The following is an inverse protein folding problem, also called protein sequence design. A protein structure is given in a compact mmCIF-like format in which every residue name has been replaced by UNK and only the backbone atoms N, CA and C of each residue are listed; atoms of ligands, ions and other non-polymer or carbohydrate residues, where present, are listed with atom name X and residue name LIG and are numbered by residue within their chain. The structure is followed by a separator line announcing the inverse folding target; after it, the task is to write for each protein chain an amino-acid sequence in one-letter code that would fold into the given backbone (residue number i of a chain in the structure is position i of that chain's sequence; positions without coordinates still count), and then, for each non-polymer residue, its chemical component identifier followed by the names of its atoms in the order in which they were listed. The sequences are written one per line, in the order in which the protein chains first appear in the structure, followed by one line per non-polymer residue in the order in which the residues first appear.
data_IF_157935937116
#
_entry.id   IF_157935937116
#
_cell.length_a   1.000
_cell.length_b   1.000
_cell.length_c   1.000
_cell.angle_alpha   90.00
_cell.angle_beta   90.00
_cell.angle_gamma   90.00
#
_symmetry.space_group_name_H-M   'P 1'
#
loop_
_entity.id
_entity.type
_entity.pdbx_description
1 polymer ?
#
# COMPACT_ATOMS: atom_id res chain seq x y z
N UNK A 1 -29.09 16.56 -57.49
CA UNK A 1 -28.85 17.92 -57.06
C UNK A 1 -28.04 17.21 -55.75
N UNK A 2 -26.95 17.75 -55.18
CA UNK A 2 -25.74 17.89 -53.93
C UNK A 2 -24.62 18.43 -54.06
N UNK A 3 -24.32 19.09 -55.12
CA UNK A 3 -22.73 19.74 -54.92
C UNK A 3 -22.82 20.97 -53.97
N UNK A 4 -22.81 20.84 -52.78
CA UNK A 4 -22.86 21.78 -52.13
C UNK A 4 -22.10 21.53 -50.81
N UNK A 5 -21.80 20.68 -49.96
CA UNK A 5 -21.43 20.26 -48.51
C UNK A 5 -19.37 20.43 -49.12
N UNK A 6 -18.66 20.90 -49.87
CA UNK A 6 -17.81 20.54 -50.07
C UNK A 6 -17.10 21.97 -50.25
N UNK A 7 -17.84 23.23 -50.12
CA UNK A 7 -17.37 24.41 -49.92
C UNK A 7 -17.21 24.73 -48.90
N UNK A 8 -18.21 24.58 -47.56
CA UNK A 8 -17.66 24.71 -46.10
C UNK A 8 -16.44 24.59 -45.32
N UNK A 9 -15.44 23.65 -46.22
CA UNK A 9 -14.23 22.87 -45.37
C UNK A 9 -13.49 23.79 -45.90
N UNK A 10 -13.54 24.93 -46.22
CA UNK A 10 -12.44 25.68 -46.65
C UNK A 10 -11.70 26.87 -45.96
N UNK A 11 -13.23 27.65 -45.02
CA UNK A 11 -12.83 28.86 -44.48
C UNK A 11 -12.61 28.97 -42.81
N UNK A 12 -12.18 27.68 -42.02
CA UNK A 12 -11.97 27.73 -40.93
C UNK A 12 -10.40 27.30 -40.38
N UNK A 13 -9.76 26.65 -41.63
CA UNK A 13 -8.14 26.88 -41.68
C UNK A 13 -7.43 27.82 -41.60
N UNK A 14 -7.52 29.33 -41.53
CA UNK A 14 -7.11 30.20 -42.09
C UNK A 14 -6.54 30.82 -40.33
N UNK A 15 -7.16 30.57 -39.26
CA UNK A 15 -7.34 31.51 -38.29
C UNK A 15 -6.57 30.45 -37.03
N UNK A 16 -6.34 29.36 -36.76
CA UNK A 16 -5.68 28.65 -35.63
C UNK A 16 -4.31 28.18 -36.03
N UNK A 17 -3.45 29.33 -36.95
CA UNK A 17 -1.93 29.09 -37.03
C UNK A 17 -1.64 29.78 -36.79
N UNK A 18 -2.05 30.91 -36.11
CA UNK A 18 -1.45 31.95 -35.37
C UNK A 18 -0.66 32.00 -33.38
N UNK A 19 -1.09 31.25 -33.06
CA UNK A 19 -1.04 31.35 -31.81
C UNK A 19 -0.13 30.43 -30.82
N UNK A 20 1.04 30.10 -31.11
CA UNK A 20 1.57 28.87 -31.10
C UNK A 20 3.96 29.77 -30.61
N UNK A 21 3.14 30.89 -30.71
CA UNK A 21 4.65 31.67 -30.08
C UNK A 21 4.66 32.69 -28.79
N UNK A 22 4.61 32.81 -27.82
CA UNK A 22 4.72 33.25 -26.35
C UNK A 22 4.42 32.29 -25.42
N UNK A 23 5.49 31.04 -25.18
CA UNK A 23 5.54 30.74 -24.18
C UNK A 23 6.74 30.37 -23.76
N UNK A 24 7.71 31.67 -23.60
CA UNK A 24 8.99 31.31 -22.56
C UNK A 24 8.52 33.02 -22.38
N UNK A 25 9.27 32.95 -21.24
CA UNK A 25 9.95 33.64 -20.29
C UNK A 25 8.73 33.60 -19.14
N UNK A 26 8.63 32.91 -17.65
CA UNK A 26 8.88 33.47 -16.32
C UNK A 26 9.89 32.49 -15.24
N UNK A 27 10.56 33.86 -14.72
CA UNK A 27 11.30 33.69 -13.78
C UNK A 27 10.65 34.05 -12.39
N UNK A 28 10.38 33.43 -11.58
CA UNK A 28 11.53 33.58 -10.58
C UNK A 28 11.09 34.80 -9.36
N UNK A 29 10.38 35.21 -8.29
CA UNK A 29 10.69 35.95 -7.46
C UNK A 29 9.31 35.80 -6.67
N UNK A 30 9.30 35.44 -5.00
CA UNK A 30 9.83 35.95 -3.78
C UNK A 30 8.25 36.37 -2.94
N UNK A 31 8.59 36.07 -2.12
CA UNK A 31 8.37 36.37 -0.69
C UNK A 31 6.84 37.80 0.03
N UNK A 32 6.50 37.18 0.74
CA UNK A 32 5.69 38.16 1.83
C UNK A 32 4.04 37.74 1.67
N UNK A 33 3.66 37.07 2.87
CA UNK A 33 3.57 37.71 4.09
C UNK A 33 2.29 38.86 4.07
N UNK A 34 1.07 38.71 4.81
CA UNK A 34 0.62 39.77 5.62
C UNK A 34 -0.98 39.31 5.67
N UNK A 35 -1.76 38.91 6.22
CA UNK A 35 -2.96 40.09 6.53
C UNK A 35 -4.25 40.09 6.20
N UNK A 36 -4.99 39.33 6.79
CA UNK A 36 -6.50 39.57 7.15
C UNK A 36 -6.45 40.77 7.69
N UNK A 37 -7.72 42.14 7.51
CA UNK A 37 -8.90 41.88 7.73
C UNK A 37 -9.76 42.85 6.54
N UNK A 38 -10.90 43.55 7.07
CA UNK A 38 -12.42 43.03 8.16
C UNK A 38 -13.55 43.12 7.09
N UNK A 39 -14.65 42.72 8.08
CA UNK A 39 -15.75 42.90 8.29
C UNK A 39 -16.18 44.26 7.30
N UNK A 40 -16.96 45.10 6.63
CA UNK A 40 -18.32 45.93 7.12
C UNK A 40 -19.40 46.00 5.73
N UNK A 41 -20.24 45.79 6.48
CA UNK A 41 -21.83 46.00 5.59
C UNK A 41 -21.76 46.79 4.58
N UNK A 42 -23.12 46.37 3.86
CA UNK A 42 -23.75 47.33 3.50
C UNK A 42 -25.21 46.09 2.54
N UNK A 43 -26.49 46.78 2.71
CA UNK A 43 -27.33 46.16 1.54
C UNK A 43 -28.07 44.83 0.43
N UNK A 44 -28.05 43.82 0.47
CA UNK A 44 -28.98 43.54 -0.01
C UNK A 44 -29.46 43.58 -1.17
N UNK A 45 -30.01 42.73 -2.28
CA UNK A 45 -29.70 41.70 -2.56
C UNK A 45 -30.42 41.52 -4.24
N UNK A 46 -29.69 39.81 -4.96
CA UNK A 46 -30.59 39.63 -5.91
C UNK A 46 -29.60 39.79 -6.96
N UNK A 47 -29.47 37.99 -7.63
CA UNK A 47 -29.07 38.07 -9.37
C UNK A 47 -27.02 38.35 -9.10
N UNK A 48 -26.63 37.08 -8.74
CA UNK A 48 -25.38 36.42 -9.34
C UNK A 48 -25.53 34.73 -9.26
N UNK A 49 -26.43 34.45 -10.32
CA UNK A 49 -26.76 32.91 -10.19
C UNK A 49 -25.51 32.34 -10.59
N UNK A 50 -25.01 31.07 -10.06
CA UNK A 50 -23.58 30.47 -10.19
C UNK A 50 -23.25 30.15 -11.82
N UNK A 51 -21.86 30.77 -11.93
CA UNK A 51 -21.31 30.79 -12.72
C UNK A 51 -20.23 29.89 -12.84
N UNK A 52 -19.93 29.33 -11.50
CA UNK A 52 -18.74 28.22 -11.48
C UNK A 52 -19.00 26.88 -11.48
N UNK A 53 -19.96 26.70 -11.91
CA UNK A 53 -20.55 25.27 -12.41
C UNK A 53 -20.69 24.56 -13.92
N UNK A 54 -21.12 25.65 -14.33
CA UNK A 54 -20.89 26.53 -16.21
C UNK A 54 -19.66 25.51 -16.37
N UNK A 55 -18.52 26.19 -16.38
CA UNK A 55 -17.18 26.10 -16.75
C UNK A 55 -16.88 24.87 -16.62
N UNK A 56 -17.07 24.23 -15.37
CA UNK A 56 -16.66 22.94 -15.08
C UNK A 56 -17.25 22.00 -15.60
N UNK A 57 -18.53 21.89 -16.30
CA UNK A 57 -18.71 20.48 -17.16
C UNK A 57 -18.06 20.61 -18.50
N UNK A 58 -17.99 21.35 -18.86
CA UNK A 58 -17.86 21.90 -20.29
C UNK A 58 -15.95 21.34 -20.53
N UNK A 59 -14.99 21.83 -19.52
CA UNK A 59 -13.67 21.47 -19.59
C UNK A 59 -13.20 19.95 -19.18
N UNK A 60 -13.96 19.67 -18.07
CA UNK A 60 -14.31 18.03 -17.62
C UNK A 60 -14.83 17.02 -19.05
N UNK A 61 -15.67 17.39 -19.70
CA UNK A 61 -16.00 16.81 -21.03
C UNK A 61 -15.17 16.40 -21.88
N UNK A 62 -14.52 17.46 -22.18
CA UNK A 62 -13.28 17.56 -23.58
C UNK A 62 -11.95 16.80 -22.90
N UNK A 63 -11.47 17.37 -21.75
CA UNK A 63 -10.31 16.51 -20.70
C UNK A 63 -10.71 14.65 -21.02
N UNK A 64 -11.84 14.44 -20.61
CA UNK A 64 -12.18 12.58 -20.69
C UNK A 64 -11.92 12.67 -22.29
N UNK A 65 -12.58 13.02 -22.94
CA UNK A 65 -12.65 12.85 -24.72
C UNK A 65 -11.13 12.45 -24.84
N UNK A 66 -10.51 13.62 -25.17
CA UNK A 66 -8.95 13.31 -25.10
C UNK A 66 -8.01 12.45 -24.66
N UNK A 67 -8.26 12.24 -23.42
CA UNK A 67 -7.52 10.83 -22.15
C UNK A 67 -7.82 9.86 -22.92
N UNK A 68 -9.19 9.35 -23.67
CA UNK A 68 -9.62 8.24 -23.86
C UNK A 68 -8.75 8.07 -25.29
N UNK A 69 -9.05 8.99 -26.52
CA UNK A 69 -8.49 8.96 -27.09
C UNK A 69 -6.66 8.81 -27.80
N UNK A 70 -6.47 9.71 -26.34
CA UNK A 70 -4.62 9.40 -26.19
C UNK A 70 -4.39 7.71 -25.83
N UNK A 71 -5.23 7.48 -24.75
CA UNK A 71 -5.24 6.07 -23.71
C UNK A 71 -5.39 5.06 -25.27
N UNK A 72 -6.44 5.16 -25.73
CA UNK A 72 -6.40 4.16 -26.97
C UNK A 72 -5.15 4.15 -27.79
N UNK A 73 -4.97 5.13 -28.43
CA UNK A 73 -3.69 5.22 -29.20
C UNK A 73 -2.49 4.57 -28.53
N UNK A 74 -1.89 4.83 -27.16
CA UNK A 74 -0.91 4.48 -26.82
C UNK A 74 -1.35 2.88 -26.26
N UNK A 75 -2.37 2.61 -26.35
CA UNK A 75 -3.07 0.93 -26.17
C UNK A 75 -2.59 -0.19 -27.39
N UNK A 76 -2.70 0.64 -28.59
CA UNK A 76 -2.53 0.25 -29.71
C UNK A 76 -0.99 0.03 -30.47
N UNK A 77 -0.38 1.11 -29.77
CA UNK A 77 1.25 1.11 -29.99
C UNK A 77 1.73 -0.49 -29.45
N UNK A 78 1.12 -0.89 -28.08
CA UNK A 78 1.84 -1.69 -27.59
C UNK A 78 1.27 -3.16 -27.96
N UNK A 79 0.54 -3.23 -29.24
CA UNK A 79 0.07 -4.38 -29.60
C UNK A 79 1.33 -5.18 -30.70
N UNK A 80 1.99 -4.34 -31.34
CA UNK A 80 2.59 -4.44 -32.34
C UNK A 80 3.71 -5.53 -32.27
N UNK A 81 4.25 -5.70 -31.13
CA UNK A 81 5.36 -6.42 -31.14
C UNK A 81 5.29 -7.79 -30.12
N UNK A 82 5.18 -9.05 -30.70
CA UNK A 82 5.28 -10.32 -30.51
C UNK A 82 4.77 -11.18 -31.49
N UNK A 83 5.77 -11.49 -32.33
CA UNK A 83 5.57 -12.67 -33.10
C UNK A 83 6.90 -13.36 -33.28
N UNK A 84 7.60 -13.36 -32.10
CA UNK A 84 9.01 -14.35 -32.14
C UNK A 84 8.40 -15.81 -32.06
N UNK A 85 8.17 -16.79 -33.40
CA UNK A 85 8.41 -18.11 -33.46
C UNK A 85 9.12 -18.59 -32.33
N UNK A 86 8.51 -19.95 -31.66
CA UNK A 86 8.79 -20.15 -30.14
C UNK A 86 9.87 -21.08 -31.05
N UNK A 87 11.30 -21.08 -30.92
CA UNK A 87 12.20 -21.30 -30.97
C UNK A 87 12.60 -23.07 -29.55
N UNK A 88 11.80 -23.82 -29.60
CA UNK A 88 12.30 -24.77 -28.97
C UNK A 88 13.57 -24.87 -28.52
N UNK A 89 14.26 -24.68 -27.27
CA UNK A 89 15.46 -24.87 -26.69
C UNK A 89 15.67 -26.08 -26.36
N UNK A 90 16.11 -26.93 -26.94
CA UNK A 90 17.13 -27.95 -26.64
C UNK A 90 18.69 -28.03 -26.05
N UNK A 91 18.76 -29.53 -25.86
CA UNK A 91 20.52 -29.80 -25.03
C UNK A 91 20.66 -30.99 -26.05
N UNK A 92 21.91 -30.83 -26.41
CA UNK A 92 22.82 -32.01 -26.39
C UNK A 92 23.02 -33.43 -25.22
N UNK A 93 22.77 -34.18 -25.90
CA UNK A 93 23.40 -35.32 -24.97
C UNK A 93 24.19 -35.91 -24.51
N UNK A 94 25.02 -36.30 -23.49
CA UNK A 94 25.57 -36.79 -22.74
C UNK A 94 27.02 -37.09 -23.40
N UNK A 95 27.02 -37.16 -24.83
CA UNK A 95 28.17 -37.44 -25.11
C UNK A 95 29.14 -36.54 -25.62
N UNK A 96 30.57 -37.12 -25.64
CA UNK A 96 31.45 -35.76 -25.20
C UNK A 96 32.11 -35.38 -26.52
N UNK A 97 31.27 -35.85 -27.87
CA UNK A 97 31.41 -34.69 -28.60
C UNK A 97 30.63 -35.14 -30.00
N UNK A 98 29.63 -34.26 -30.70
CA UNK A 98 28.89 -35.08 -32.09
C UNK A 98 29.27 -33.98 -33.08
N UNK A 99 29.70 -34.08 -34.26
CA UNK A 99 29.64 -34.30 -35.35
C UNK A 99 27.82 -32.90 -36.28
N UNK A 100 28.22 -31.71 -36.42
CA UNK A 100 26.91 -31.32 -37.41
C UNK A 100 27.69 -31.19 -38.85
N UNK A 101 26.26 -31.67 -39.74
CA UNK A 101 26.48 -31.91 -41.19
C UNK A 101 25.60 -30.53 -41.47
N UNK A 102 25.55 -30.25 -43.09
CA UNK A 102 25.54 -29.44 -43.71
C UNK A 102 24.12 -29.76 -44.58
N UNK A 103 23.59 -30.42 -43.98
CA UNK A 103 22.71 -31.17 -44.37
C UNK A 103 21.51 -32.28 -43.95
N UNK A 104 20.62 -32.88 -44.13
CA UNK A 104 20.18 -33.72 -43.35
C UNK A 104 20.59 -35.39 -43.99
N UNK A 105 21.40 -35.44 -43.23
CA UNK A 105 22.43 -36.92 -43.58
C UNK A 105 23.56 -37.20 -43.62
N UNK A 106 24.48 -38.20 -43.71
CA UNK A 106 25.97 -38.37 -43.04
C UNK A 106 26.64 -38.17 -44.64
N UNK A 107 26.33 -38.33 -45.42
CA UNK A 107 26.77 -38.08 -46.97
C UNK A 107 27.06 -36.53 -47.24
N UNK A 108 26.47 -35.72 -46.05
CA UNK A 108 26.65 -34.16 -46.30
C UNK A 108 28.33 -33.46 -45.50
N UNK A 109 28.58 -32.34 -45.94
CA UNK A 109 30.05 -32.06 -45.38
C UNK A 109 29.79 -32.05 -43.83
N UNK A 110 30.73 -32.18 -42.90
CA UNK A 110 31.19 -31.53 -41.70
C UNK A 110 31.05 -30.52 -41.27
N UNK A 111 30.38 -29.93 -40.59
CA UNK A 111 30.80 -28.37 -40.07
C UNK A 111 31.32 -28.13 -39.37
N UNK A 112 31.48 -28.95 -37.83
CA UNK A 112 32.20 -29.52 -36.83
C UNK A 112 31.32 -29.80 -35.86
N UNK A 113 32.44 -30.17 -34.42
CA UNK A 113 32.13 -30.66 -33.43
C UNK A 113 31.00 -29.67 -32.68
N UNK A 114 29.94 -30.34 -31.89
CA UNK A 114 29.63 -29.59 -30.43
C UNK A 114 29.60 -30.64 -29.30
N UNK A 115 29.40 -29.54 -28.25
CA UNK A 115 29.76 -30.57 -26.99
C UNK A 115 28.98 -30.76 -26.01
N UNK A 116 28.83 -32.00 -25.25
CA UNK A 116 28.20 -32.12 -24.50
C UNK A 116 26.92 -30.95 -23.93
N UNK A 117 25.85 -30.88 -23.54
CA UNK A 117 25.26 -29.92 -22.83
C UNK A 117 24.47 -28.76 -22.83
N UNK A 118 25.79 -28.41 -24.48
CA UNK A 118 25.43 -26.82 -25.21
C UNK A 118 23.90 -26.89 -25.62
N UNK A 119 23.25 -25.52 -24.98
CA UNK A 119 22.00 -25.34 -25.76
C UNK A 119 21.64 -25.15 -26.73
N UNK A 120 21.27 -25.44 -27.78
CA UNK A 120 20.81 -25.17 -29.26
C UNK A 120 19.54 -24.87 -29.54
N UNK A 121 19.28 -24.05 -30.52
CA UNK A 121 18.13 -23.90 -30.69
C UNK A 121 17.40 -24.66 -32.37
N UNK A 122 16.33 -25.61 -32.20
CA UNK A 122 15.22 -26.13 -33.15
C UNK A 122 15.20 -24.91 -34.17
N UNK A 123 15.64 -24.89 -35.59
CA UNK A 123 14.79 -24.48 -36.47
C UNK A 123 14.01 -25.02 -37.14
N UNK A 124 13.72 -26.36 -37.48
CA UNK A 124 12.37 -27.05 -37.75
C UNK A 124 12.35 -28.07 -36.80
N UNK A 125 11.11 -28.60 -35.92
CA UNK A 125 10.83 -28.77 -35.50
C UNK A 125 10.33 -30.65 -36.33
N UNK A 126 10.58 -30.56 -37.83
CA UNK A 126 10.11 -31.51 -38.19
C UNK A 126 11.70 -32.25 -38.51
N UNK A 127 11.44 -34.08 -38.48
CA UNK A 127 12.52 -34.74 -39.05
C UNK A 127 13.31 -34.96 -40.28
N UNK A 128 13.91 -34.89 -41.14
CA UNK A 128 14.25 -35.03 -41.89
C UNK A 128 15.54 -36.57 -42.00
N UNK A 129 15.54 -37.37 -42.49
CA UNK A 129 16.06 -38.77 -42.36
C UNK A 129 16.84 -39.00 -40.89
N UNK A 130 16.27 -38.46 -39.87
CA UNK A 130 16.57 -39.04 -38.82
C UNK A 130 17.54 -38.03 -38.05
N UNK A 131 17.58 -36.91 -38.98
CA UNK A 131 18.23 -35.35 -38.41
C UNK A 131 17.33 -34.17 -38.14
N UNK A 132 17.89 -33.12 -37.31
CA UNK A 132 16.92 -32.51 -36.90
C UNK A 132 17.81 -31.38 -37.61
N UNK A 133 17.54 -29.94 -37.65
CA UNK A 133 18.23 -28.62 -38.10
C UNK A 133 18.42 -27.73 -36.88
N UNK A 134 19.45 -27.41 -36.39
CA UNK A 134 19.92 -26.61 -34.76
C UNK A 134 20.69 -25.86 -35.64
N UNK A 135 20.76 -24.34 -34.73
CA UNK A 135 21.61 -23.55 -34.60
C UNK A 135 22.35 -23.64 -33.40
N UNK A 136 23.64 -23.67 -33.32
CA UNK A 136 24.43 -23.78 -32.56
C UNK A 136 24.88 -22.20 -31.64
N UNK A 137 25.32 -22.25 -30.41
CA UNK A 137 25.86 -21.52 -29.51
C UNK A 137 26.56 -20.10 -30.64
N UNK A 138 27.40 -20.85 -31.04
CA UNK A 138 28.25 -20.13 -31.90
C UNK A 138 27.37 -19.28 -33.11
N UNK A 139 26.27 -19.28 -33.79
CA UNK A 139 25.27 -18.77 -34.50
C UNK A 139 25.48 -19.76 -35.98
N UNK A 140 25.76 -21.11 -35.75
CA UNK A 140 25.91 -22.02 -36.96
C UNK A 140 24.80 -22.98 -37.10
N UNK A 141 24.05 -22.50 -38.41
CA UNK A 141 22.92 -23.91 -38.52
C UNK A 141 23.90 -24.90 -39.15
N UNK A 142 23.15 -25.94 -38.61
CA UNK A 142 23.33 -27.44 -39.24
C UNK A 142 22.67 -28.40 -38.51
N UNK A 143 22.81 -29.89 -39.26
CA UNK A 143 22.21 -30.73 -39.32
C UNK A 143 22.94 -31.91 -38.17
N UNK A 144 21.94 -32.31 -36.80
CA UNK A 144 22.52 -33.11 -36.23
C UNK A 144 21.29 -34.14 -36.09
N UNK A 145 21.79 -35.87 -35.25
CA UNK A 145 20.79 -36.28 -35.75
C UNK A 145 19.82 -36.71 -34.33
N UNK A 146 18.97 -36.60 -34.26
CA UNK A 146 17.76 -36.96 -33.60
C UNK A 146 17.80 -37.43 -31.92
N UNK A 147 18.51 -38.18 -31.94
CA UNK A 147 18.57 -39.16 -30.94
C UNK A 147 19.93 -38.76 -30.01
N UNK A 148 20.70 -37.06 -30.26
CA UNK A 148 21.44 -36.12 -29.43
C UNK A 148 21.39 -35.45 -29.03
N UNK A 149 19.62 -35.22 -29.18
CA UNK A 149 18.68 -33.87 -28.86
C UNK A 149 17.90 -34.28 -27.42
N UNK A 150 18.11 -33.92 -26.74
CA UNK A 150 16.90 -34.02 -25.15
C UNK A 150 16.01 -32.69 -25.67
N UNK A 151 15.17 -32.59 -25.09
CA UNK A 151 14.57 -31.21 -23.99
C UNK A 151 15.00 -31.04 -23.07
N UNK A 152 15.29 -32.14 -22.25
CA UNK A 152 15.72 -31.93 -21.10
C UNK A 152 17.25 -31.71 -21.32
N UNK A 153 18.14 -30.37 -20.09
CA UNK A 153 19.13 -30.44 -19.78
C UNK A 153 20.23 -31.75 -19.50
N UNK A 154 21.17 -31.51 -20.32
CA UNK A 154 22.22 -32.43 -19.94
C UNK A 154 22.47 -33.12 -18.38
N UNK A 155 22.77 -34.39 -17.89
CA UNK A 155 22.69 -35.01 -16.85
C UNK A 155 23.59 -34.44 -16.03
N UNK A 156 24.67 -33.86 -16.73
CA UNK A 156 26.07 -33.14 -15.61
C UNK A 156 25.67 -31.94 -15.67
N UNK A 157 25.13 -31.01 -16.33
CA UNK A 157 24.38 -29.81 -15.66
C UNK A 157 23.45 -29.70 -14.41
N UNK A 158 22.52 -31.29 -14.82
CA UNK A 158 21.52 -30.59 -13.25
C UNK A 158 22.09 -31.51 -12.11
N UNK A 159 23.11 -32.27 -12.05
CA UNK A 159 24.13 -32.63 -11.04
C UNK A 159 24.67 -31.37 -10.14
N UNK A 160 25.41 -30.82 -11.49
CA UNK A 160 26.51 -29.45 -10.59
C UNK A 160 24.95 -28.56 -9.85
N UNK A 161 23.62 -28.18 -10.79
CA UNK A 161 22.95 -27.71 -9.93
C UNK A 161 22.32 -27.87 -8.68
N UNK A 162 22.00 -29.10 -8.61
CA UNK A 162 21.66 -29.86 -7.91
C UNK A 162 22.76 -29.89 -6.16
N UNK A 163 24.15 -30.15 -7.07
CA UNK A 163 25.30 -29.55 -6.06
C UNK A 163 25.18 -28.50 -5.20
N UNK A 164 24.86 -27.42 -5.39
CA UNK A 164 24.67 -26.18 -5.84
C UNK A 164 23.62 -25.94 -4.94
N UNK A 165 22.09 -26.17 -5.35
CA UNK A 165 21.42 -26.40 -4.27
C UNK A 165 21.37 -26.92 -3.15
N UNK A 166 21.85 -27.75 -2.90
CA UNK A 166 22.24 -28.72 -1.50
C UNK A 166 23.22 -27.76 -0.90
N UNK A 167 24.24 -27.22 -1.27
CA UNK A 167 24.90 -26.34 -0.58
C UNK A 167 24.20 -24.58 -0.48
N UNK A 168 23.16 -24.28 -0.92
CA UNK A 168 22.48 -23.19 -0.78
C UNK A 168 21.51 -23.85 0.29
N UNK A 169 20.46 -24.29 0.20
CA UNK A 169 19.78 -24.92 1.05
C UNK A 169 20.84 -25.18 2.42
N UNK A 170 21.63 -25.96 2.32
CA UNK A 170 22.64 -26.16 3.88
C UNK A 170 23.32 -24.94 4.40
N UNK A 171 23.25 -24.11 3.58
CA UNK A 171 23.85 -22.67 3.80
C UNK A 171 22.45 -21.85 4.72
N UNK A 172 21.65 -21.77 4.30
CA UNK A 172 20.65 -21.56 4.60
C UNK A 172 19.94 -22.16 5.88
N UNK A 173 19.99 -23.51 5.92
CA UNK A 173 19.70 -23.87 7.44
C UNK A 173 20.69 -23.55 8.46
N UNK A 174 21.69 -23.91 8.08
CA UNK A 174 23.09 -23.31 8.86
C UNK A 174 22.66 -22.23 9.51
N UNK A 175 22.48 -21.20 8.78
CA UNK A 175 21.60 -19.86 8.82
C UNK A 175 20.78 -19.55 9.92
N UNK A 176 20.14 -19.91 9.54
CA UNK A 176 18.50 -19.80 10.13
C UNK A 176 18.81 -20.78 11.76
N UNK A 177 19.22 -21.90 11.76
CA UNK A 177 20.28 -22.07 12.79
C UNK A 177 20.95 -21.38 13.96
N UNK A 178 21.68 -20.70 13.30
CA UNK A 178 22.38 -19.52 14.27
C UNK A 178 21.38 -18.21 14.80
N UNK A 179 19.84 -17.89 14.25
CA UNK A 179 19.49 -16.79 14.12
C UNK A 179 18.15 -17.19 15.37
N UNK A 180 18.09 -18.86 15.35
CA UNK A 180 17.59 -19.54 16.54
C UNK A 180 17.39 -19.13 18.14
N UNK A 181 19.20 -18.76 18.49
CA UNK A 181 19.10 -18.84 19.76
C UNK A 181 18.44 -16.99 20.05
N UNK A 182 19.65 -16.59 19.16
CA UNK A 182 19.38 -14.92 19.29
C UNK A 182 17.79 -14.54 19.52
N UNK A 183 16.58 -15.20 18.22
CA UNK A 183 15.50 -14.93 18.35
C UNK A 183 14.65 -15.95 19.34
N UNK A 184 15.16 -16.75 20.25
CA UNK A 184 14.86 -17.18 21.44
C UNK A 184 15.13 -16.01 22.75
N UNK A 185 15.97 -15.93 22.71
CA UNK A 185 16.87 -14.49 23.58
C UNK A 185 15.85 -13.57 23.49
N UNK A 186 15.53 -13.23 22.03
CA UNK A 186 14.87 -11.71 22.36
C UNK A 186 13.44 -11.93 22.30
N UNK A 187 12.56 -13.03 22.42
CA UNK A 187 11.68 -13.77 22.99
C UNK A 187 11.14 -13.79 24.06
N UNK A 188 12.53 -14.09 24.83
CA UNK A 188 12.38 -14.34 26.68
C UNK A 188 12.95 -12.73 26.74
N UNK A 189 13.53 -11.77 26.56
CA UNK A 189 13.48 -10.53 27.01
C UNK A 189 12.03 -9.88 27.04
N UNK A 190 11.62 -9.86 25.75
CA UNK A 190 10.37 -9.09 25.29
C UNK A 190 9.07 -10.01 26.72
N UNK A 191 9.04 -11.19 26.53
CA UNK A 191 8.22 -11.66 27.86
C UNK A 191 8.63 -11.31 28.84
N UNK A 192 9.90 -11.04 29.56
CA UNK A 192 10.29 -10.31 30.95
C UNK A 192 10.14 -9.09 30.92
N UNK A 193 10.20 -8.33 30.33
CA UNK A 193 9.60 -6.67 30.16
C UNK A 193 8.05 -7.00 29.93
N UNK A 194 7.22 -7.53 29.34
CA UNK A 194 5.79 -7.52 29.62
C UNK A 194 4.48 -7.77 30.82
N UNK A 195 6.19 -8.79 31.41
CA UNK A 195 5.74 -9.69 32.67
C UNK A 195 5.92 -8.01 33.84
N UNK A 196 7.20 -7.36 33.15
CA UNK A 196 7.62 -6.01 34.34
C UNK A 196 6.75 -5.39 34.36
N UNK A 197 6.44 -4.93 32.84
CA UNK A 197 5.71 -4.38 32.87
C UNK A 197 3.81 -4.17 33.21
N UNK A 198 3.79 -5.57 33.42
CA UNK A 198 2.00 -5.91 33.95
C UNK A 198 2.35 -5.68 35.22
N UNK A 199 3.31 -5.99 36.24
CA UNK A 199 3.88 -5.84 37.47
C UNK A 199 3.45 -4.26 37.79
N UNK A 200 4.62 -3.68 36.94
CA UNK A 200 4.51 -2.10 37.31
C UNK A 200 2.69 -1.38 37.06
N UNK A 201 2.28 -2.06 36.26
CA UNK A 201 0.60 -1.77 36.02
C UNK A 201 -0.48 -2.10 37.13
N UNK A 202 0.04 -3.07 37.82
CA UNK A 202 -0.48 -3.73 38.98
C UNK A 202 -0.42 -3.01 40.21
N UNK A 203 0.52 -2.21 40.01
CA UNK A 203 1.24 -1.61 41.34
C UNK A 203 0.33 -0.01 41.45
N UNK A 204 0.77 0.12 40.00
CA UNK A 204 0.30 1.90 40.02
C UNK A 204 -1.26 1.66 40.12
N UNK A 205 -2.26 0.53 39.77
CA UNK A 205 -3.28 0.25 40.05
C UNK A 205 -3.42 0.11 41.33
N UNK A 206 -3.08 -0.69 42.23
CA UNK A 206 -3.05 -0.69 43.56
C UNK A 206 -3.02 0.35 44.12
N UNK A 207 -1.93 1.58 44.06
CA UNK A 207 -1.34 2.62 44.76
C UNK A 207 -2.94 3.81 44.66
N UNK A 208 -3.25 3.98 43.01
CA UNK A 208 -4.22 4.20 43.03
C UNK A 208 -5.43 4.34 43.47
N UNK A 209 -5.88 2.74 43.99
CA UNK A 209 -7.20 2.46 44.58
C UNK A 209 -6.58 2.94 46.07
N UNK A 210 -5.72 2.69 46.79
CA UNK A 210 -5.40 2.95 47.96
C UNK A 210 -5.36 4.36 48.09
N UNK A 211 -4.87 5.51 47.10
CA UNK A 211 -5.25 6.24 47.20
C UNK A 211 -6.31 7.60 47.02
N UNK A 212 -7.51 6.29 46.36
CA UNK A 212 -8.98 6.98 46.17
C UNK A 212 -9.30 6.07 47.62
N UNK A 213 -9.43 5.04 48.13
CA UNK A 213 -9.63 4.76 49.79
C UNK A 213 -9.30 5.60 50.24
N UNK A 214 -8.26 6.21 50.48
CA UNK A 214 -8.07 7.57 51.21
C UNK A 214 -8.65 9.08 50.99
N UNK A 215 -8.75 9.04 49.90
CA UNK A 215 -9.78 10.42 49.60
C UNK A 215 -10.78 10.09 50.04
N UNK A 216 -11.87 8.96 49.78
CA UNK A 216 -13.11 7.82 50.58
C UNK A 216 -13.12 8.29 52.03
N UNK A 217 -12.03 8.22 52.37
CA UNK A 217 -12.34 8.10 54.50
C UNK A 217 -11.79 9.50 55.17
N UNK A 218 -11.14 10.41 53.47
CA UNK A 218 -10.93 12.12 54.42
C UNK A 218 -12.55 12.64 54.22
N UNK A 219 -12.54 12.48 52.93
CA UNK A 219 -13.74 13.04 52.54
C UNK A 219 -15.43 12.38 53.58
N UNK A 220 -15.37 10.95 53.68
CA UNK A 220 -16.56 10.79 55.07
C UNK A 220 -16.20 11.57 56.47
N UNK A 221 -14.38 11.19 56.64
CA UNK A 221 -14.30 12.19 57.87
C UNK A 221 -14.90 13.32 58.32
N UNK A 222 -14.36 14.39 56.73
CA UNK A 222 -15.31 15.37 57.15
C UNK A 222 -16.42 15.66 56.51
N UNK A 223 -17.42 15.04 55.95
CA UNK A 223 -18.89 14.68 56.33
C UNK A 223 -19.46 14.82 57.61
N UNK A 224 -18.91 13.53 58.09
CA UNK A 224 -19.33 13.37 59.34
C UNK A 224 -19.15 14.62 60.60
N UNK A 225 -18.33 15.05 60.45
CA UNK A 225 -17.84 16.12 61.31
C UNK A 225 -18.62 17.39 61.27
N UNK A 226 -18.88 17.76 59.52
CA UNK A 226 -20.11 18.99 59.47
C UNK A 226 -21.90 18.35 60.10
N UNK A 227 -21.97 16.79 59.66
CA UNK A 227 -22.62 16.38 59.83
C UNK A 227 -23.53 16.49 61.33
N UNK A 228 -22.10 16.45 62.42
CA UNK A 228 -22.58 16.12 63.89
C UNK A 228 -22.56 17.76 64.09
N UNK A 229 -21.81 18.99 63.33
CA UNK A 229 -21.84 20.36 64.37
C UNK A 229 -23.61 20.58 63.20
N UNK A 230 -23.77 20.35 62.47
CA UNK A 230 -25.11 20.54 61.93
C UNK A 230 -26.42 20.04 63.11
N UNK A 231 -26.05 18.51 63.12
CA UNK A 231 -26.96 18.15 64.09
C UNK A 231 -27.12 18.85 65.36
N UNK A 232 -25.82 18.80 66.33
CA UNK A 232 -26.15 19.52 67.27
C UNK A 232 -26.54 20.71 67.39
N UNK A 233 -26.62 21.39 66.36
CA UNK A 233 -27.31 23.21 66.50
C UNK A 233 -28.55 22.81 65.94
N UNK A 234 -29.22 22.09 65.33
CA UNK A 234 -30.35 21.68 65.32
C UNK A 234 -31.39 21.27 66.50
N UNK A 235 -30.47 20.27 67.18
CA UNK A 235 -30.82 19.86 68.35
C UNK A 235 -31.53 20.99 69.40
N UNK A 236 -29.75 22.04 69.31
CA UNK A 236 -29.97 22.76 70.21
C UNK A 236 -31.57 24.13 69.84
N UNK A 237 -31.71 24.70 68.20
CA UNK A 237 -32.72 25.16 68.50
C UNK A 237 -33.99 24.66 68.31
N UNK A 238 -34.17 23.04 68.22
CA UNK A 238 -35.24 22.31 68.62
C UNK A 238 -35.77 22.61 70.34
N UNK A 239 -34.74 22.31 70.89
CA UNK A 239 -34.79 22.41 72.54
C UNK A 239 -35.44 23.76 73.14
N UNK A 240 -34.75 24.95 72.50
CA UNK A 240 -35.12 26.03 72.74
C UNK A 240 -36.06 26.53 72.21
N UNK A 241 -36.79 26.30 70.73
CA UNK A 241 -38.07 26.07 70.24
C UNK A 241 -39.27 25.56 71.15
N UNK A 242 -39.11 24.32 71.44
CA UNK A 242 -39.93 23.62 72.33
C UNK A 242 -40.12 24.45 73.75
N UNK A 243 -38.89 24.59 74.70
CA UNK A 243 -39.26 25.33 75.61
C UNK A 243 -39.88 26.69 75.67
N UNK A 244 -39.68 27.62 74.40
CA UNK A 244 -40.46 28.85 74.59
C UNK A 244 -41.98 28.70 74.41
N UNK A 245 -42.33 27.75 73.26
CA UNK A 245 -44.07 27.45 72.94
C UNK A 245 -44.50 26.98 74.81
N UNK A 246 -43.81 25.91 74.98
CA UNK A 246 -43.92 25.89 77.14
C UNK A 246 -44.29 27.19 77.61
N UNK A 247 -43.69 27.68 78.09
CA UNK A 247 -43.14 29.15 78.33
C UNK A 247 -44.48 30.25 78.16
N UNK A 248 -44.66 29.93 77.06
CA UNK A 248 -45.85 30.78 76.41
C UNK A 248 -46.92 29.98 76.21
N UNK A 249 -47.22 29.15 76.18
CA UNK A 249 -48.19 28.61 76.59
C UNK A 249 -49.00 28.69 77.79
N UNK A 250 -48.30 28.84 78.90
CA UNK A 250 -48.76 28.48 80.48
C UNK A 250 -49.48 29.76 80.71
N UNK A 251 -49.36 30.46 80.24
CA UNK A 251 -49.77 32.12 80.44
C UNK A 251 -51.50 32.28 80.16
N UNK A 252 -52.31 31.25 80.11
CA UNK A 252 -53.78 31.43 79.67
C UNK A 252 -54.56 29.98 80.70
N UNK A 253 -54.54 30.45 81.89
CA UNK A 253 -56.19 30.09 82.36
C UNK A 253 -56.71 31.35 83.50
N UNK A 254 -56.98 32.35 82.99
CA UNK A 254 -58.14 33.01 83.64
C UNK A 254 -59.31 32.47 83.87
N UNK A 255 -59.76 31.32 85.09
CA UNK A 255 -61.12 30.80 85.30
C UNK A 255 -61.23 31.63 86.57
N UNK A 256 -62.58 32.31 86.24
CA UNK A 256 -63.11 33.20 87.12
C UNK A 256 -64.16 34.04 86.18
N UNK A 257 -65.47 33.43 86.17
CA UNK A 257 -66.96 34.63 86.40
C UNK A 257 -68.10 33.21 86.47
N UNK A 258 -67.80 33.57 88.36
CA UNK A 258 -69.01 33.29 89.14
C UNK A 258 -68.83 34.27 90.29
#
# INVERSE_FOLDING_TARGET
MKSSKAQHKQSRLRMQTFCHLTVLFCPFTSVGELQNPPCQSLRQPILCWDWRNYLRKTRLSWMVKHACVALAFMLSALFTTAAHAEQGTAYISDELYIFMHSGAGKNYRILGSVDAGTPVTLVSGEENNGFLEIIDDKQRQGWVETKFINQDKSLKIQYQELGEQLAQTQQALRNAQAQLPELQTLNRDLQEQAQQLQAQLDQAIAERDALNAKQQGLKAKEKRQLLTYGGAIAFIGLFLGIILTVILSRRKRYDGWA
#
